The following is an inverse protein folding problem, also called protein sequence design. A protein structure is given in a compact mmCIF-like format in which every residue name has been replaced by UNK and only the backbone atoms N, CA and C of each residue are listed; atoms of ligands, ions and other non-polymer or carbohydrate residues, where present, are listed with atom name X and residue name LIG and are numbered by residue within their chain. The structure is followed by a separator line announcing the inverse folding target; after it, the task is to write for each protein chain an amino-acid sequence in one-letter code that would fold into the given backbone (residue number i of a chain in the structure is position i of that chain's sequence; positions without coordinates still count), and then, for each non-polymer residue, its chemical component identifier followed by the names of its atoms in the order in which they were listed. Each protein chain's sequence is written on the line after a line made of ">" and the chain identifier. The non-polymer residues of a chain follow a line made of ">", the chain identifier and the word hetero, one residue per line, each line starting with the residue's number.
data_IF_939992614158
#
_entry.id   IF_939992614158
#
_cell.length_a   1.000
_cell.length_b   1.000
_cell.length_c   1.000
_cell.angle_alpha   90.00
_cell.angle_beta   90.00
_cell.angle_gamma   90.00
#
_symmetry.space_group_name_H-M   'P 1'
#
loop_
_entity.id
_entity.type
_entity.pdbx_description
1 polymer ?
#
# COMPACT_ATOMS: atom_id res chain seq x y z
N UNK A 1 36.39 -43.95 -59.29
CA UNK A 1 36.84 -44.63 -58.17
C UNK A 1 36.87 -43.44 -57.06
N UNK A 2 36.25 -43.20 -56.29
CA UNK A 2 37.56 -41.87 -55.39
C UNK A 2 36.03 -42.19 -54.03
N UNK A 3 37.06 -41.81 -53.02
CA UNK A 3 36.74 -42.38 -51.76
C UNK A 3 36.18 -41.28 -51.34
N UNK A 4 35.23 -40.93 -50.46
CA UNK A 4 34.89 -39.55 -50.05
C UNK A 4 35.29 -39.78 -48.40
N UNK A 5 36.35 -39.44 -47.93
CA UNK A 5 36.59 -39.34 -46.23
C UNK A 5 35.36 -38.10 -45.60
N UNK A 6 35.03 -38.84 -44.59
CA UNK A 6 34.27 -37.80 -43.57
C UNK A 6 35.17 -37.30 -42.57
N UNK A 7 35.39 -35.97 -42.94
CA UNK A 7 35.81 -34.73 -42.23
C UNK A 7 34.36 -34.63 -40.72
N UNK A 8 35.07 -35.56 -39.81
CA UNK A 8 34.18 -35.14 -38.17
C UNK A 8 34.97 -33.87 -38.05
N UNK A 9 34.00 -33.04 -38.06
CA UNK A 9 34.16 -31.29 -37.35
C UNK A 9 33.86 -31.55 -35.88
N UNK A 10 34.19 -31.44 -34.94
CA UNK A 10 34.25 -31.69 -33.01
C UNK A 10 33.98 -29.99 -33.04
N UNK A 11 33.14 -29.03 -33.27
CA UNK A 11 33.44 -28.05 -32.61
C UNK A 11 33.05 -27.81 -31.13
N UNK A 12 34.54 -27.28 -30.68
CA UNK A 12 34.27 -26.98 -29.02
C UNK A 12 33.35 -25.96 -29.14
N UNK A 13 32.29 -26.22 -28.18
CA UNK A 13 31.50 -25.31 -27.51
C UNK A 13 32.45 -24.50 -26.85
N UNK A 14 32.91 -23.39 -27.65
CA UNK A 14 33.41 -21.95 -26.32
C UNK A 14 32.42 -21.59 -25.42
N UNK A 15 32.95 -21.95 -24.23
CA UNK A 15 31.90 -21.13 -23.19
C UNK A 15 31.85 -19.81 -23.21
N UNK A 16 31.22 -19.16 -24.02
CA UNK A 16 31.19 -17.39 -23.65
C UNK A 16 30.62 -17.84 -22.79
N UNK A 17 31.93 -16.98 -21.69
CA UNK A 17 31.73 -16.13 -19.77
C UNK A 17 30.56 -15.15 -20.26
N UNK A 18 29.66 -15.05 -19.74
CA UNK A 18 28.72 -13.91 -20.08
C UNK A 18 29.78 -12.49 -19.54
N UNK A 19 29.73 -11.65 -20.27
CA UNK A 19 29.91 -10.81 -20.06
C UNK A 19 29.31 -9.46 -18.51
N UNK A 20 29.42 -9.71 -17.88
CA UNK A 20 28.62 -8.75 -16.72
C UNK A 20 28.58 -7.42 -17.49
N UNK A 21 27.21 -7.45 -18.20
CA UNK A 21 26.46 -6.10 -18.79
C UNK A 21 26.86 -5.55 -17.83
N UNK A 22 27.62 -4.58 -17.13
CA UNK A 22 27.55 -3.05 -16.10
C UNK A 22 26.54 -2.46 -16.59
N UNK A 23 25.51 -2.63 -15.03
CA UNK A 23 24.15 -2.21 -14.93
C UNK A 23 24.21 -0.62 -14.74
N UNK A 24 24.82 -0.30 -16.46
CA UNK A 24 24.63 1.41 -16.19
C UNK A 24 23.78 2.40 -16.39
N UNK A 25 24.24 2.85 -15.03
CA UNK A 25 22.50 3.92 -14.39
C UNK A 25 22.61 5.11 -15.38
N UNK A 26 21.30 5.61 -16.11
CA UNK A 26 21.18 6.59 -16.75
C UNK A 26 20.60 7.64 -15.65
N UNK A 27 20.97 8.91 -15.62
CA UNK A 27 20.54 9.83 -14.69
C UNK A 27 19.19 10.51 -15.66
N UNK A 28 17.88 10.13 -14.35
CA UNK A 28 16.89 10.79 -14.64
C UNK A 28 16.40 12.32 -14.29
N UNK A 29 15.63 12.89 -14.50
CA UNK A 29 14.79 13.97 -14.49
C UNK A 29 14.28 14.03 -12.83
N UNK A 30 14.45 14.99 -11.92
CA UNK A 30 13.87 14.95 -10.91
C UNK A 30 12.41 14.76 -10.72
N UNK A 31 11.97 13.64 -10.15
CA UNK A 31 10.30 13.73 -9.99
C UNK A 31 9.91 12.70 -8.81
N UNK A 32 8.53 12.19 -9.33
CA UNK A 32 8.17 11.34 -7.51
C UNK A 32 8.76 9.90 -8.51
N UNK A 33 9.72 9.11 -7.86
CA UNK A 33 9.93 7.70 -7.75
C UNK A 33 9.96 6.77 -6.73
N UNK A 34 9.55 7.02 -5.74
CA UNK A 34 9.22 6.46 -4.82
C UNK A 34 8.23 5.67 -4.70
N UNK A 35 8.34 4.50 -5.14
CA UNK A 35 7.19 3.56 -5.37
C UNK A 35 7.86 2.19 -4.86
N UNK A 36 6.80 1.24 -4.56
CA UNK A 36 5.52 1.16 -4.43
C UNK A 36 4.71 1.66 -3.22
N UNK A 37 3.20 2.55 -3.21
CA UNK A 37 3.34 3.35 -2.49
C UNK A 37 1.60 2.53 -2.01
N UNK A 38 1.16 2.96 -0.65
CA UNK A 38 0.02 2.51 -0.39
C UNK A 38 -0.87 3.26 -0.82
N UNK A 39 -2.04 2.98 -1.77
CA UNK A 39 -3.40 3.09 -2.02
C UNK A 39 -4.17 3.46 -0.77
N UNK A 40 -4.41 4.63 -0.15
CA UNK A 40 -6.00 4.55 0.65
C UNK A 40 -7.05 5.25 0.54
N UNK A 41 -8.11 5.06 0.87
CA UNK A 41 -9.45 5.53 0.76
C UNK A 41 -9.56 6.98 1.66
N UNK A 42 -9.22 8.19 2.10
CA UNK A 42 -9.81 8.70 3.27
C UNK A 42 -11.16 9.29 2.74
N UNK A 43 -11.94 9.00 4.29
CA UNK A 43 -13.14 9.55 4.33
C UNK A 43 -13.32 10.64 5.07
N UNK A 44 -14.20 11.71 5.13
CA UNK A 44 -14.53 12.51 6.39
C UNK A 44 -15.92 12.78 6.25
N UNK A 45 -16.10 13.54 6.73
CA UNK A 45 -17.50 14.47 7.37
C UNK A 45 -17.60 15.90 7.54
N UNK A 46 -17.87 16.13 6.58
CA UNK A 46 -18.08 17.59 6.84
C UNK A 46 -19.13 18.21 7.77
N UNK A 47 -19.44 19.87 8.57
CA UNK A 47 -19.65 20.11 9.43
C UNK A 47 -21.12 20.20 9.77
N UNK A 48 -21.72 19.81 8.09
CA UNK A 48 -23.36 19.63 7.36
C UNK A 48 -23.62 18.00 7.79
N UNK A 49 -22.62 17.07 8.13
CA UNK A 49 -22.95 15.58 8.19
C UNK A 49 -22.75 15.00 6.88
N UNK A 50 -22.26 15.92 5.98
CA UNK A 50 -22.19 15.04 4.09
C UNK A 50 -20.70 14.50 4.10
N UNK A 51 -20.71 12.94 4.12
CA UNK A 51 -19.59 12.32 3.95
C UNK A 51 -19.10 12.09 2.74
N UNK A 52 -18.17 12.39 2.74
CA UNK A 52 -17.05 12.34 1.23
C UNK A 52 -15.43 11.25 1.44
N UNK A 53 -15.28 10.67 0.30
CA UNK A 53 -14.16 10.07 -0.26
C UNK A 53 -13.02 11.13 -0.68
N UNK A 54 -11.77 10.54 -0.76
CA UNK A 54 -10.85 10.54 -1.43
C UNK A 54 -9.65 9.59 -1.35
N UNK A 55 -9.46 9.07 -2.38
CA UNK A 55 -7.97 8.21 -2.90
C UNK A 55 -6.44 8.63 -3.15
N UNK A 56 -5.95 8.37 -2.02
CA UNK A 56 -4.47 9.11 -1.65
C UNK A 56 -3.36 8.09 -2.03
N UNK A 57 -2.36 8.25 -2.70
CA UNK A 57 -1.46 7.53 -2.75
C UNK A 57 -0.13 8.19 -1.75
N UNK A 58 0.11 9.46 -1.87
CA UNK A 58 0.94 9.92 -0.99
C UNK A 58 0.61 10.26 0.52
N UNK A 59 0.82 8.93 1.25
CA UNK A 59 0.31 8.73 2.45
C UNK A 59 1.40 7.29 3.39
N UNK A 60 1.68 7.99 4.14
CA UNK A 60 2.62 6.94 5.24
C UNK A 60 2.49 7.38 6.56
N UNK A 61 3.21 6.00 7.58
CA UNK A 61 3.29 6.30 8.89
C UNK A 61 4.49 7.58 9.13
N UNK A 62 4.73 8.26 9.63
CA UNK A 62 5.90 8.96 9.99
C UNK A 62 6.16 8.78 11.39
N UNK A 63 5.61 8.70 12.66
CA UNK A 63 5.93 8.20 13.65
C UNK A 63 5.61 7.32 14.54
N UNK A 64 6.01 6.59 15.43
CA UNK A 64 5.71 5.02 16.02
C UNK A 64 4.97 5.75 17.36
N UNK A 65 5.53 6.77 18.48
CA UNK A 65 5.61 6.58 19.64
C UNK A 65 5.51 8.37 19.75
N UNK A 66 4.69 9.01 19.80
CA UNK A 66 3.24 8.82 19.62
C UNK A 66 2.86 8.34 17.95
N UNK A 67 1.72 8.09 17.60
CA UNK A 67 1.27 7.16 16.64
C UNK A 67 0.67 8.20 15.35
N UNK A 68 1.65 8.33 14.84
CA UNK A 68 1.23 9.41 13.49
C UNK A 68 1.48 9.02 12.36
N UNK A 69 0.47 9.47 11.29
CA UNK A 69 0.48 9.44 9.77
C UNK A 69 0.93 10.68 8.95
N UNK A 70 0.75 10.75 7.79
CA UNK A 70 0.62 11.74 7.26
C UNK A 70 -0.15 11.69 5.89
N UNK A 71 -0.69 12.36 4.96
CA UNK A 71 -1.16 12.31 3.83
C UNK A 71 -1.14 13.55 3.26
N UNK A 72 -0.67 13.61 1.55
CA UNK A 72 -0.78 15.20 0.76
C UNK A 72 -1.43 14.81 0.30
N UNK A 73 -2.38 15.99 0.08
CA UNK A 73 -3.71 16.62 -0.77
C UNK A 73 -3.55 18.08 -1.63
N UNK A 74 -3.72 17.90 -2.24
CA UNK A 74 -4.07 19.41 -3.41
C UNK A 74 -5.02 20.15 -2.72
N UNK A 75 -4.98 21.19 -2.59
CA UNK A 75 -5.45 22.58 -2.18
C UNK A 75 -7.28 21.87 -3.06
N UNK A 76 -6.94 22.17 -4.70
CA UNK A 76 -8.22 22.08 -5.30
C UNK A 76 -9.18 20.92 -4.90
N UNK A 77 -8.53 19.71 -4.54
CA UNK A 77 -9.32 19.23 -3.72
C UNK A 77 -10.60 19.33 -2.80
N UNK A 78 -11.79 18.73 -3.03
CA UNK A 78 -13.06 19.01 -2.26
C UNK A 78 -13.12 18.90 -0.76
N UNK A 79 -11.51 17.48 -0.57
CA UNK A 79 -11.73 17.33 0.74
C UNK A 79 -11.08 17.61 1.53
N UNK A 80 -10.07 18.76 0.61
CA UNK A 80 -8.76 19.45 1.28
C UNK A 80 -9.38 20.58 2.20
N UNK A 81 -10.44 21.07 1.99
CA UNK A 81 -11.27 22.17 3.41
C UNK A 81 -11.84 21.43 4.06
N UNK A 82 -12.59 20.29 3.68
CA UNK A 82 -13.31 19.75 5.07
C UNK A 82 -12.28 19.34 5.97
N UNK A 83 -11.10 18.65 5.61
CA UNK A 83 -9.84 18.35 6.34
C UNK A 83 -9.44 19.24 7.14
N UNK A 84 -9.17 20.55 6.67
CA UNK A 84 -8.82 21.84 7.70
C UNK A 84 -9.49 22.43 8.62
N UNK A 85 -11.15 22.36 8.19
CA UNK A 85 -11.95 22.70 9.07
C UNK A 85 -12.68 21.90 10.15
N UNK A 86 -12.64 20.30 10.04
CA UNK A 86 -13.06 19.77 10.98
C UNK A 86 -11.64 19.23 11.54
N UNK A 87 -10.62 18.96 11.32
CA UNK A 87 -10.15 18.60 12.17
C UNK A 87 -9.51 16.81 12.29
N UNK A 88 -10.57 16.58 11.40
CA UNK A 88 -10.93 14.84 11.43
C UNK A 88 -10.74 13.96 10.28
N UNK A 89 -10.50 12.76 10.03
CA UNK A 89 -10.81 11.99 9.15
C UNK A 89 -10.57 10.35 9.05
N UNK A 90 -10.79 9.69 8.17
CA UNK A 90 -10.08 8.24 8.54
C UNK A 90 -9.84 7.65 7.57
N UNK A 91 -8.02 7.30 7.85
CA UNK A 91 -7.69 6.24 6.52
C UNK A 91 -8.23 5.01 6.21
N UNK A 92 -9.06 4.58 5.71
CA UNK A 92 -9.24 2.34 4.88
C UNK A 92 -8.30 2.25 4.13
N UNK A 93 -7.61 1.12 4.66
CA UNK A 93 -6.97 0.47 3.88
C UNK A 93 -7.53 -0.39 2.84
N UNK A 94 -7.15 -0.32 1.72
CA UNK A 94 -7.75 -0.78 0.50
C UNK A 94 -7.62 -2.29 -0.11
N UNK A 95 -8.42 -3.10 -0.72
CA UNK A 95 -8.01 -4.44 -0.98
C UNK A 95 -8.39 -4.51 -2.51
N UNK A 96 -7.80 -5.71 -2.87
CA UNK A 96 -8.24 -6.42 -4.23
C UNK A 96 -9.77 -6.24 -4.28
N UNK A 97 -10.59 -6.62 -3.77
CA UNK A 97 -11.97 -6.15 -3.91
C UNK A 97 -12.50 -4.39 -4.29
N UNK A 98 -11.69 -3.74 -3.17
CA UNK A 98 -12.38 -2.41 -3.16
C UNK A 98 -11.29 -1.23 -4.28
N UNK A 99 -10.62 -1.97 -5.46
CA UNK A 99 -9.61 -1.35 -6.32
C UNK A 99 -10.67 -0.58 -7.20
N UNK A 100 -11.47 -1.18 -7.62
CA UNK A 100 -12.87 -0.29 -8.55
C UNK A 100 -13.18 1.19 -7.58
N UNK A 101 -13.25 1.24 -6.54
CA UNK A 101 -13.71 1.93 -5.56
C UNK A 101 -12.92 2.80 -5.36
N UNK A 102 -11.43 2.41 -4.78
CA UNK A 102 -10.52 3.06 -4.94
C UNK A 102 -9.92 4.11 -5.94
N UNK A 103 -10.21 3.25 -7.04
CA UNK A 103 -9.62 4.50 -8.58
C UNK A 103 -11.23 5.20 -8.63
N UNK A 104 -12.23 5.20 -8.70
CA UNK A 104 -13.41 5.95 -8.75
C UNK A 104 -13.13 6.92 -7.41
N UNK A 105 -13.07 6.80 -6.71
CA UNK A 105 -12.99 8.00 -5.51
C UNK A 105 -11.62 8.72 -5.67
N UNK A 106 -10.63 8.43 -6.42
CA UNK A 106 -9.51 9.33 -6.72
C UNK A 106 -9.70 10.52 -8.06
N UNK A 107 -10.14 9.85 -8.63
CA UNK A 107 -10.43 10.83 -10.11
C UNK A 107 -12.07 10.99 -10.45
N UNK A 108 -12.63 11.13 -9.02
CA UNK A 108 -13.70 12.16 -9.18
C UNK A 108 -14.14 12.95 -8.25
N UNK A 109 -14.86 13.91 -8.55
CA UNK A 109 -14.90 15.39 -7.28
C UNK A 109 -16.47 15.16 -6.57
N UNK A 110 -16.44 14.68 -4.90
CA UNK A 110 -17.57 14.64 -4.43
C UNK A 110 -18.39 15.94 -4.26
N UNK A 111 -17.93 17.23 -4.88
CA UNK A 111 -18.63 18.11 -5.05
C UNK A 111 -20.03 17.94 -5.86
N UNK A 112 -19.98 17.14 -6.75
CA UNK A 112 -21.14 16.05 -7.53
C UNK A 112 -21.58 15.41 -7.94
N UNK A 113 -20.93 14.02 -7.05
CA UNK A 113 -21.35 12.84 -6.61
C UNK A 113 -21.52 12.44 -5.04
N UNK A 114 -22.12 11.80 -4.37
CA UNK A 114 -21.85 10.78 -3.41
C UNK A 114 -21.11 9.43 -3.88
N UNK A 115 -19.85 9.35 -3.77
CA UNK A 115 -18.78 8.56 -3.25
C UNK A 115 -19.17 6.76 -2.76
N UNK A 116 -20.05 7.40 -1.20
CA UNK A 116 -20.44 6.28 -0.80
C UNK A 116 -21.56 5.04 -1.35
N UNK A 117 -22.85 6.11 -2.15
CA UNK A 117 -23.89 5.43 -2.75
C UNK A 117 -23.10 4.75 -4.26
N UNK A 118 -22.52 5.82 -4.89
CA UNK A 118 -22.33 5.58 -6.29
C UNK A 118 -21.29 4.12 -5.86
N UNK A 119 -20.48 4.03 -5.06
CA UNK A 119 -19.89 2.35 -4.77
C UNK A 119 -19.69 1.92 -4.40
N UNK A 120 -21.42 2.10 -3.90
CA UNK A 120 -21.87 1.06 -3.04
C UNK A 120 -21.42 0.78 -2.11
N UNK A 121 -20.79 1.86 -1.24
CA UNK A 121 -20.02 1.84 -0.29
C UNK A 121 -20.77 2.17 1.39
N UNK A 122 -20.70 1.16 2.35
CA UNK A 122 -21.17 1.41 3.64
C UNK A 122 -20.84 2.42 4.71
N UNK A 123 -21.35 3.29 5.32
CA UNK A 123 -20.69 4.29 6.14
C UNK A 123 -20.62 3.28 7.33
N UNK A 124 -19.26 3.81 7.80
CA UNK A 124 -19.63 2.84 9.34
C UNK A 124 -19.00 3.92 10.27
N UNK A 125 -19.74 3.96 11.46
CA UNK A 125 -19.53 5.19 12.74
C UNK A 125 -18.03 4.94 13.05
N UNK A 126 -17.40 6.21 13.37
CA UNK A 126 -16.55 6.27 14.28
C UNK A 126 -16.51 6.08 15.30
N UNK A 127 -15.26 5.59 16.30
CA UNK A 127 -15.18 5.50 17.65
C UNK A 127 -14.75 7.10 18.46
N UNK A 128 -14.11 7.94 17.41
CA UNK A 128 -13.17 8.50 18.42
C UNK A 128 -13.16 9.73 17.74
N UNK A 129 -13.54 10.17 16.18
CA UNK A 129 -13.66 10.99 15.65
C UNK A 129 -15.27 11.27 14.69
N UNK A 130 -15.82 12.10 14.37
CA UNK A 130 -16.95 12.58 13.28
C UNK A 130 -16.73 11.61 12.48
N UNK A 131 -15.63 11.79 11.47
CA UNK A 131 -15.49 11.37 10.42
C UNK A 131 -15.99 9.80 9.85
N UNK A 132 -16.83 9.22 9.05
CA UNK A 132 -17.17 7.82 8.93
C UNK A 132 -16.20 7.16 8.61
N UNK A 133 -15.81 5.96 8.82
CA UNK A 133 -15.11 4.88 7.99
C UNK A 133 -15.83 4.17 7.12
N UNK A 134 -14.93 3.70 6.31
CA UNK A 134 -15.65 2.58 5.13
C UNK A 134 -15.80 0.97 5.63
N UNK A 135 -16.97 0.63 5.77
CA UNK A 135 -17.51 -0.96 6.60
C UNK A 135 -16.54 -1.96 5.41
N UNK A 136 -16.34 -1.71 4.31
CA UNK A 136 -15.66 -2.69 3.53
C UNK A 136 -14.21 -2.89 3.70
N UNK A 137 -13.45 -1.91 4.47
CA UNK A 137 -12.36 -2.11 4.65
C UNK A 137 -11.53 -2.49 5.51
N UNK A 138 -10.89 -3.45 5.60
CA UNK A 138 -9.92 -4.42 6.72
C UNK A 138 -9.56 -3.54 7.93
N UNK A 139 -9.39 -2.41 7.57
CA UNK A 139 -8.39 -1.43 8.50
C UNK A 139 -9.11 -0.47 8.37
N UNK A 140 -9.62 0.54 9.12
CA UNK A 140 -10.12 1.80 9.41
C UNK A 140 -9.23 2.90 10.79
N UNK A 141 -8.72 3.28 10.22
CA UNK A 141 -7.30 4.14 10.70
C UNK A 141 -8.04 5.35 11.25
N UNK A 142 -8.57 6.16 12.50
CA UNK A 142 -9.31 7.19 13.03
C UNK A 142 -8.08 8.41 13.34
N UNK A 143 -8.04 9.52 12.43
CA UNK A 143 -7.06 10.45 12.98
C UNK A 143 -7.25 11.62 13.43
N UNK A 144 -7.12 12.22 13.97
CA UNK A 144 -7.03 13.33 14.29
C UNK A 144 -6.04 14.98 13.52
N UNK A 145 -6.34 15.61 12.88
CA UNK A 145 -5.51 16.71 12.22
C UNK A 145 -4.46 17.42 13.19
N UNK A 146 -3.16 17.48 13.17
CA UNK A 146 -2.03 17.77 14.01
C UNK A 146 -1.28 19.37 13.63
N UNK A 147 -1.41 19.09 12.27
CA UNK A 147 -0.36 20.46 11.96
C UNK A 147 -0.69 20.32 10.03
N UNK A 148 -0.63 20.99 9.28
CA UNK A 148 -0.66 20.85 8.06
C UNK A 148 0.76 21.98 7.59
N UNK A 149 1.75 21.39 6.19
CA UNK A 149 2.68 22.09 5.80
C UNK A 149 2.38 22.87 4.40
N UNK A 150 2.34 23.90 3.57
CA UNK A 150 2.29 23.81 2.75
C UNK A 150 3.55 23.56 1.49
N UNK A 151 3.20 22.72 0.97
CA UNK A 151 4.77 21.81 0.06
C UNK A 151 4.36 22.54 -1.40
N UNK A 152 3.40 23.88 -1.90
CA UNK A 152 3.49 24.13 -3.40
C UNK A 152 2.35 23.31 -3.74
N UNK A 153 2.19 22.14 -4.45
CA UNK A 153 1.29 21.86 -5.51
C UNK A 153 0.52 20.68 -4.70
N UNK A 154 1.19 20.66 -2.92
CA UNK A 154 0.47 19.50 -2.21
C UNK A 154 0.56 19.93 -0.72
N UNK A 155 -0.19 20.28 0.28
CA UNK A 155 0.10 20.16 1.51
C UNK A 155 0.32 19.13 1.94
N UNK A 156 1.32 18.92 3.24
CA UNK A 156 1.14 17.40 4.11
C UNK A 156 0.04 17.71 5.29
N UNK A 157 -1.01 16.84 5.17
CA UNK A 157 -1.86 16.97 6.82
C UNK A 157 -0.68 15.95 7.35
N UNK A 158 -0.30 16.06 8.55
CA UNK A 158 0.32 15.55 9.50
C UNK A 158 -0.87 15.25 10.66
N UNK A 159 -1.26 14.05 11.21
CA UNK A 159 -2.13 13.68 11.71
C UNK A 159 -2.15 12.77 13.02
N UNK A 160 -2.08 12.77 14.37
CA UNK A 160 -2.42 11.81 15.31
C UNK A 160 -3.43 10.56 14.80
N UNK A 161 -2.59 9.40 15.36
CA UNK A 161 -3.43 8.41 15.09
C UNK A 161 -4.15 7.55 16.42
N UNK A 162 -6.07 8.27 16.55
CA UNK A 162 -6.14 8.54 17.51
C UNK A 162 -6.92 6.92 18.16
N UNK A 163 -7.91 6.07 16.89
CA UNK A 163 -7.89 4.61 16.83
C UNK A 163 -7.54 3.92 15.78
N UNK A 164 -7.62 2.35 15.95
CA UNK A 164 -7.67 1.65 15.02
C UNK A 164 -8.62 0.68 15.06
N UNK A 165 -9.25 0.25 14.26
CA UNK A 165 -10.70 -0.61 14.30
C UNK A 165 -9.93 -1.52 12.69
N UNK A 166 -10.21 -3.14 13.06
CA UNK A 166 -10.05 -3.87 12.55
C UNK A 166 -10.96 -4.54 11.88
N UNK A 167 -11.35 -5.42 10.91
CA UNK A 167 -12.27 -6.56 10.77
C UNK A 167 -12.17 -7.61 11.10
N UNK A 168 -12.91 -8.39 12.13
CA UNK A 168 -12.80 -9.39 12.83
C UNK A 168 -12.74 -10.56 12.16
N UNK A 169 -12.92 -10.79 11.08
CA UNK A 169 -12.59 -12.01 10.53
C UNK A 169 -11.34 -12.22 9.90
N UNK A 170 -10.31 -11.41 10.09
CA UNK A 170 -9.02 -11.09 9.77
C UNK A 170 -8.15 -11.28 11.18
N UNK A 171 -8.75 -11.49 12.37
CA UNK A 171 -8.34 -11.88 13.82
C UNK A 171 -7.90 -13.76 13.94
N UNK A 172 -6.92 -13.95 13.76
CA UNK A 172 -7.19 -15.58 14.84
C UNK A 172 -7.47 -15.69 15.95
N UNK A 173 -7.81 -16.94 15.95
CA UNK A 173 -8.19 -17.38 17.72
C UNK A 173 -7.36 -17.45 18.78
N UNK A 174 -6.43 -16.88 18.58
CA UNK A 174 -5.03 -16.56 19.88
C UNK A 174 -5.14 -14.63 19.50
N UNK A 175 -6.22 -14.22 19.06
CA UNK A 175 -6.38 -12.42 18.83
C UNK A 175 -5.47 -11.71 17.89
N UNK A 176 -4.79 -12.68 17.23
CA UNK A 176 -3.69 -11.99 16.27
C UNK A 176 -4.35 -11.75 14.68
N UNK A 177 -3.86 -10.40 14.37
CA UNK A 177 -4.67 -9.97 13.67
C UNK A 177 -3.70 -10.30 12.16
N UNK A 178 -4.14 -11.39 11.19
CA UNK A 178 -3.57 -11.47 9.63
C UNK A 178 -4.12 -10.73 8.75
N UNK A 179 -3.23 -9.50 8.36
CA UNK A 179 -3.24 -8.30 7.58
C UNK A 179 -2.98 -9.07 6.02
N UNK A 180 -2.06 -10.12 5.98
CA UNK A 180 -1.86 -10.30 4.68
C UNK A 180 -3.34 -11.54 4.27
N UNK A 181 -4.16 -11.60 5.00
CA UNK A 181 -5.21 -12.37 4.21
C UNK A 181 -6.24 -11.26 3.98
N UNK A 182 -6.07 -9.88 4.03
CA UNK A 182 -6.70 -8.88 3.54
C UNK A 182 -6.79 -8.21 2.02
N UNK A 183 -5.94 -9.26 1.27
CA UNK A 183 -5.87 -8.65 -0.12
C UNK A 183 -5.32 -7.42 -0.33
N UNK A 184 -4.62 -6.21 0.87
CA UNK A 184 -4.37 -4.95 0.44
C UNK A 184 -3.43 -4.71 -0.92
N UNK A 185 -4.06 -3.87 -1.75
CA UNK A 185 -2.99 -3.21 -3.11
C UNK A 185 -2.32 -2.28 -2.79
N UNK A 186 -1.18 -1.99 -4.01
CA UNK A 186 0.10 -0.78 -3.49
C UNK A 186 -0.51 -0.56 -4.67
N UNK A 187 0.02 1.04 -5.69
CA UNK A 187 -0.12 1.80 -6.36
C UNK A 187 1.69 2.01 -6.74
N UNK A 188 2.04 1.69 -7.98
CA UNK A 188 2.92 2.21 -8.54
C UNK A 188 2.64 3.05 -10.13
N UNK A 189 3.29 3.66 -10.23
CA UNK A 189 3.06 4.08 -11.83
C UNK A 189 1.89 4.43 -12.40
N UNK A 190 0.92 4.94 -11.93
CA UNK A 190 -0.24 4.76 -12.33
C UNK A 190 -0.73 3.58 -12.38
N UNK A 191 -0.50 2.65 -11.83
CA UNK A 191 -1.46 1.74 -11.63
C UNK A 191 -1.13 0.70 -10.12
N UNK A 192 -2.09 0.04 -10.29
CA UNK A 192 -2.66 -1.02 -8.52
C UNK A 192 -2.35 -2.20 -8.81
N UNK A 193 -1.54 -2.32 -7.65
CA UNK A 193 -0.75 -4.07 -8.07
C UNK A 193 -1.52 -4.56 -6.91
N UNK A 194 -1.95 -6.14 -6.99
CA UNK A 194 -1.53 -7.15 -5.31
C UNK A 194 -0.54 -7.34 -4.94
N UNK A 195 -0.32 -7.45 -3.84
CA UNK A 195 0.72 -7.90 -2.84
C UNK A 195 1.19 -8.99 -3.50
N UNK A 196 2.81 -9.38 -3.74
CA UNK A 196 3.20 -10.61 -3.99
C UNK A 196 3.43 -11.49 -3.22
N UNK A 197 4.10 -12.44 -3.15
CA UNK A 197 4.13 -13.67 -2.49
C UNK A 197 5.43 -13.07 -1.60
N UNK A 198 4.93 -13.56 0.19
CA UNK A 198 6.28 -13.12 1.01
C UNK A 198 7.26 -13.44 0.68
N UNK A 199 8.44 -12.91 1.08
CA UNK A 199 9.74 -12.62 0.78
C UNK A 199 10.62 -13.60 1.85
N UNK A 200 10.28 -12.88 3.27
CA UNK A 200 10.68 -13.11 4.61
C UNK A 200 9.89 -12.30 5.75
N UNK A 201 10.22 -12.71 7.32
CA UNK A 201 9.84 -11.41 7.88
C UNK A 201 10.73 -10.43 8.31
N UNK A 202 10.13 -9.57 9.14
CA UNK A 202 11.76 -8.44 9.81
C UNK A 202 12.53 -9.14 10.56
N UNK A 203 14.02 -8.64 10.10
CA UNK A 203 15.45 -9.37 10.63
C UNK A 203 15.14 -10.86 10.14
N UNK A 204 14.68 -11.78 9.70
CA UNK A 204 15.06 -12.74 8.52
C UNK A 204 16.43 -13.04 8.25
N UNK A 205 17.17 -12.31 7.76
CA UNK A 205 18.54 -11.92 7.13
C UNK A 205 20.21 -12.24 8.57
N UNK A 206 19.30 -12.16 9.90
CA UNK A 206 20.47 -12.34 10.69
C UNK A 206 19.76 -13.75 11.43
N UNK A 207 18.61 -13.74 11.26
CA UNK A 207 18.15 -15.16 11.77
C UNK A 207 19.33 -16.85 11.61
N UNK A 208 19.75 -16.83 12.74
CA UNK A 208 20.93 -17.90 12.25
C UNK A 208 19.66 -19.53 12.12
N UNK A 209 20.20 -19.88 10.94
CA UNK A 209 19.60 -21.32 10.44
C UNK A 209 19.86 -22.40 11.36
N UNK A 210 18.47 -22.61 12.42
CA UNK A 210 18.78 -24.00 12.93
C UNK A 210 19.45 -24.80 12.06
N UNK A 211 19.90 -25.56 12.12
CA UNK A 211 20.54 -26.68 11.72
C UNK A 211 19.52 -27.95 11.56
N UNK A 212 19.07 -28.68 10.54
CA UNK A 212 18.31 -29.50 10.72
C UNK A 212 19.20 -30.93 11.91
N UNK A 213 19.07 -30.99 12.59
CA UNK A 213 19.89 -32.24 13.18
C UNK A 213 19.15 -33.43 12.31
N UNK A 214 19.80 -33.93 11.01
CA UNK A 214 19.38 -35.25 10.66
C UNK A 214 19.12 -36.30 11.55
N UNK A 215 18.18 -36.81 11.67
CA UNK A 215 17.55 -37.80 12.43
C UNK A 215 18.31 -38.79 11.41
N UNK A 216 19.31 -39.42 11.38
CA UNK A 216 19.63 -40.31 10.98
C UNK A 216 20.74 -41.15 11.67
N UNK A 217 19.68 -41.77 12.75
CA UNK A 217 20.23 -43.28 13.83
C UNK A 217 19.99 -44.59 13.20
N UNK A 218 20.91 -44.73 12.34
CA UNK A 218 21.08 -46.51 12.20
C UNK A 218 21.02 -47.18 13.39
N UNK A 219 19.93 -48.16 13.81
CA UNK A 219 20.37 -49.66 14.56
C UNK A 219 20.89 -50.34 14.09
N UNK A 220 22.21 -50.57 14.04
CA UNK A 220 22.55 -52.49 14.26
C UNK A 220 21.79 -52.87 14.94
#
# INVERSE_FOLDING_TARGET
>A
MGKKENYNKNTKKSDKVAKNEENEKISWKAGNMLYPLPAVMVSLTDKEGRSNIITLAWAGTICTNPPMLSVSIRPERYSYDIIKETGEFVVNLTTKALTRATDYCGVTSGRNVDKFKKMKLTKLESEKVKAVAISESPVNIECKLRQVMELGSHSLFIADVVNVRVDGKYMDDKGRFNLKAADLIAYSHGRYYELGKELGSFGYSIKKVKARRKAGGGKE
#
